data_IF_997908100503
#
_entry.id   IF_997908100503
#
_cell.length_a   1.000
_cell.length_b   1.000
_cell.length_c   1.000
_cell.angle_alpha   90.00
_cell.angle_beta   90.00
_cell.angle_gamma   90.00
#
_symmetry.space_group_name_H-M   'P 1'
#
loop_
_entity.id
_entity.type
_entity.pdbx_description
1 polymer ?
#
# COMPACT_ATOMS: atom_id res chain seq x y z
N UNK A 1 7.54 -17.18 39.89
CA UNK A 1 7.93 -16.36 38.77
C UNK A 1 8.77 -15.63 38.73
N UNK A 2 9.98 -15.48 39.23
CA UNK A 2 11.26 -14.31 39.13
C UNK A 2 12.12 -15.10 40.31
N UNK A 3 13.10 -16.13 39.93
CA UNK A 3 14.46 -16.27 40.92
C UNK A 3 15.81 -16.57 39.47
N UNK A 4 15.49 -15.58 38.30
CA UNK A 4 16.99 -15.98 37.51
C UNK A 4 17.99 -15.03 36.82
N UNK A 5 17.56 -13.41 37.09
CA UNK A 5 17.66 -12.44 37.36
C UNK A 5 18.95 -12.46 38.01
N UNK A 6 19.27 -12.49 39.22
CA UNK A 6 20.38 -12.15 40.17
C UNK A 6 21.43 -12.83 40.24
N UNK A 7 21.70 -13.80 39.87
CA UNK A 7 23.12 -14.81 39.60
C UNK A 7 24.34 -14.28 38.35
N UNK A 8 23.49 -13.16 37.34
CA UNK A 8 24.43 -12.50 36.21
C UNK A 8 25.05 -11.38 36.52
N UNK A 9 24.70 -10.40 37.59
CA UNK A 9 25.05 -9.27 37.91
C UNK A 9 26.13 -9.10 39.10
N UNK A 10 26.53 -10.47 39.20
CA UNK A 10 27.19 -10.89 40.71
C UNK A 10 28.96 -11.08 40.14
N UNK A 11 28.75 -11.10 39.01
CA UNK A 11 30.72 -11.59 38.14
C UNK A 11 30.72 -10.49 37.51
N UNK A 12 30.09 -9.32 38.01
CA UNK A 12 30.95 -8.19 37.14
C UNK A 12 31.56 -7.13 38.47
N UNK A 13 31.40 -7.89 39.44
CA UNK A 13 31.97 -6.87 40.99
C UNK A 13 32.90 -7.72 41.40
N UNK A 14 34.02 -8.66 40.73
CA UNK A 14 35.07 -9.26 41.14
C UNK A 14 36.42 -8.43 40.11
N UNK A 15 36.16 -8.13 39.27
CA UNK A 15 37.13 -7.42 37.90
C UNK A 15 37.56 -6.33 38.41
N UNK A 16 37.32 -5.62 39.31
CA UNK A 16 37.57 -3.93 39.46
C UNK A 16 38.22 -3.96 40.91
N UNK A 17 38.47 -4.33 42.07
CA UNK A 17 38.62 -4.53 42.81
C UNK A 17 39.88 -5.65 43.63
N UNK A 18 41.01 -5.89 43.63
CA UNK A 18 41.75 -6.67 43.61
C UNK A 18 43.29 -6.50 43.11
N UNK A 19 43.60 -5.42 42.47
CA UNK A 19 45.11 -4.87 42.03
C UNK A 19 45.78 -4.29 43.80
N UNK A 20 45.75 -5.07 44.89
CA UNK A 20 46.79 -4.29 46.21
C UNK A 20 46.68 -5.43 46.81
N UNK A 21 48.26 -6.50 46.41
CA UNK A 21 48.20 -7.41 46.90
C UNK A 21 49.28 -8.36 46.39
N UNK A 22 49.75 -7.85 45.54
CA UNK A 22 51.51 -8.56 45.05
C UNK A 22 52.27 -8.03 46.19
N UNK A 23 52.70 -8.64 47.41
CA UNK A 23 53.69 -9.08 47.75
C UNK A 23 54.05 -10.16 48.68
N UNK A 24 54.90 -11.05 48.74
CA UNK A 24 55.19 -12.29 49.49
C UNK A 24 54.78 -13.26 49.46
N UNK A 25 55.00 -13.98 48.03
CA UNK A 25 54.92 -15.45 48.31
C UNK A 25 56.09 -16.48 47.04
N UNK A 26 56.96 -16.77 47.80
CA UNK A 26 58.13 -17.67 47.71
C UNK A 26 58.01 -17.96 45.87
N UNK A 27 59.04 -17.89 45.12
CA UNK A 27 59.08 -18.73 43.94
C UNK A 27 59.10 -20.86 43.39
N UNK A 28 58.39 -20.74 44.97
CA UNK A 28 58.95 -22.85 45.15
C UNK A 28 57.50 -23.33 45.31
N UNK A 29 56.64 -23.15 44.44
CA UNK A 29 55.51 -24.32 44.30
C UNK A 29 55.21 -23.92 42.79
N UNK A 30 55.87 -24.60 41.93
CA UNK A 30 55.40 -25.27 40.68
C UNK A 30 53.98 -26.50 40.64
N UNK A 31 52.82 -25.80 41.00
CA UNK A 31 51.50 -26.32 40.80
C UNK A 31 51.52 -27.10 39.59
N UNK A 32 51.51 -28.31 39.05
CA UNK A 32 51.22 -28.73 37.73
C UNK A 32 49.91 -28.92 37.53
N UNK A 33 48.93 -28.30 38.14
CA UNK A 33 47.74 -28.03 37.80
C UNK A 33 47.01 -27.08 36.98
N UNK A 34 48.16 -25.69 36.58
CA UNK A 34 47.50 -24.84 35.64
C UNK A 34 47.90 -25.26 33.92
N UNK A 35 48.47 -26.41 33.55
CA UNK A 35 48.94 -26.71 32.15
C UNK A 35 47.62 -27.49 31.54
N UNK A 36 46.67 -28.02 32.55
CA UNK A 36 45.67 -28.86 32.30
C UNK A 36 44.52 -28.05 31.80
N UNK A 37 44.04 -26.88 32.06
CA UNK A 37 43.36 -26.49 31.75
C UNK A 37 43.36 -25.74 29.89
N UNK A 38 43.31 -26.67 29.19
CA UNK A 38 42.83 -26.71 27.82
C UNK A 38 41.86 -25.40 27.74
N UNK A 39 42.71 -24.58 27.52
CA UNK A 39 41.83 -23.21 27.07
C UNK A 39 41.49 -24.12 26.12
N UNK A 40 40.03 -24.33 26.04
CA UNK A 40 39.38 -24.27 24.49
C UNK A 40 39.08 -22.70 24.14
N UNK A 41 39.42 -22.43 23.14
CA UNK A 41 39.61 -21.26 22.52
C UNK A 41 38.36 -21.21 22.09
N UNK A 42 37.33 -20.68 22.52
CA UNK A 42 36.21 -20.40 22.29
C UNK A 42 36.03 -19.99 20.98
N UNK A 43 36.40 -20.25 19.88
CA UNK A 43 35.79 -18.59 18.67
C UNK A 43 34.89 -18.18 18.56
N UNK A 44 34.94 -17.43 19.27
CA UNK A 44 34.28 -15.71 19.30
C UNK A 44 33.21 -15.81 18.02
N UNK A 45 33.94 -16.07 16.69
CA UNK A 45 32.81 -16.07 15.68
C UNK A 45 32.15 -17.07 15.59
N UNK A 46 32.22 -18.26 15.89
CA UNK A 46 31.29 -19.64 16.15
C UNK A 46 30.11 -18.89 17.48
N UNK A 47 30.36 -18.28 18.57
CA UNK A 47 29.56 -17.83 19.34
C UNK A 47 28.54 -16.96 18.79
N UNK A 48 29.03 -16.01 18.26
CA UNK A 48 28.62 -14.27 17.73
C UNK A 48 27.85 -15.06 16.11
N UNK A 49 27.99 -16.20 15.66
CA UNK A 49 27.04 -16.66 14.72
C UNK A 49 25.52 -17.31 15.04
N UNK A 50 26.43 -18.39 16.49
CA UNK A 50 25.11 -18.49 17.29
C UNK A 50 24.06 -18.13 17.80
N UNK A 51 24.27 -16.83 18.21
CA UNK A 51 23.71 -15.70 18.97
C UNK A 51 22.84 -15.21 18.00
N UNK A 52 23.52 -15.39 16.77
CA UNK A 52 22.73 -14.75 15.62
C UNK A 52 21.34 -15.72 15.05
N UNK A 53 22.25 -17.20 14.69
CA UNK A 53 21.01 -17.97 14.22
C UNK A 53 20.01 -18.15 15.29
N UNK A 54 20.10 -18.21 16.11
CA UNK A 54 19.36 -18.06 17.60
C UNK A 54 18.18 -17.15 17.52
N UNK A 55 18.61 -15.75 17.04
CA UNK A 55 17.79 -14.94 16.81
C UNK A 55 16.92 -14.94 15.64
N UNK A 56 17.47 -15.19 14.53
CA UNK A 56 16.53 -15.33 13.64
C UNK A 56 15.55 -16.69 13.67
N UNK A 57 15.94 -17.67 14.41
CA UNK A 57 15.08 -18.69 14.97
C UNK A 57 13.78 -18.39 15.64
N UNK A 58 14.07 -17.40 16.37
CA UNK A 58 13.22 -16.87 17.71
C UNK A 58 12.30 -15.99 16.87
N UNK A 59 12.49 -15.61 15.40
CA UNK A 59 11.25 -14.80 14.61
C UNK A 59 10.00 -15.49 14.39
N UNK A 60 9.05 -14.88 15.08
CA UNK A 60 7.78 -15.71 15.06
C UNK A 60 7.38 -16.22 13.33
N UNK A 61 6.46 -17.38 13.40
CA UNK A 61 5.99 -17.52 12.35
C UNK A 61 4.14 -17.75 12.45
N UNK A 62 3.95 -17.78 11.55
CA UNK A 62 3.80 -17.38 9.97
C UNK A 62 3.95 -16.26 9.85
N UNK A 63 5.14 -15.49 9.28
CA UNK A 63 5.31 -14.04 8.68
C UNK A 63 4.00 -13.03 8.42
N UNK A 64 4.30 -11.85 9.15
CA UNK A 64 3.06 -10.92 9.25
C UNK A 64 4.02 -9.63 9.06
N UNK A 65 3.43 -8.60 8.61
CA UNK A 65 3.77 -7.45 8.67
C UNK A 65 4.28 -6.80 9.41
N UNK A 66 4.05 -6.99 11.01
CA UNK A 66 4.02 -7.00 12.25
C UNK A 66 5.71 -7.03 12.61
N UNK A 67 6.42 -8.35 11.61
CA UNK A 67 7.52 -8.60 11.92
C UNK A 67 8.56 -8.32 11.25
N UNK A 68 8.26 -7.34 9.98
CA UNK A 68 9.47 -6.11 9.56
C UNK A 68 10.26 -5.64 9.89
N UNK A 69 9.99 -5.29 11.26
CA UNK A 69 11.25 -4.55 12.33
C UNK A 69 12.04 -5.14 12.46
N UNK A 70 11.24 -6.51 12.74
CA UNK A 70 12.51 -7.38 13.61
C UNK A 70 13.21 -8.03 12.58
N UNK A 71 13.12 -8.23 11.33
CA UNK A 71 13.55 -8.64 10.54
C UNK A 71 14.60 -7.68 9.46
N UNK A 72 14.18 -6.66 9.95
CA UNK A 72 15.54 -5.21 9.28
C UNK A 72 16.48 -5.49 10.48
N UNK A 73 16.23 -5.34 12.19
CA UNK A 73 16.80 -5.70 12.63
C UNK A 73 18.10 -6.92 12.78
N UNK A 74 17.33 -8.03 12.42
CA UNK A 74 18.53 -9.13 11.90
C UNK A 74 19.22 -8.75 10.59
N UNK A 75 18.77 -8.40 9.55
CA UNK A 75 19.75 -7.90 8.39
C UNK A 75 20.76 -6.80 9.34
N UNK A 76 20.25 -5.79 9.64
CA UNK A 76 21.62 -4.94 10.63
C UNK A 76 22.33 -5.57 11.06
N UNK A 77 21.99 -6.44 12.04
CA UNK A 77 22.79 -7.33 13.49
C UNK A 77 24.05 -8.66 11.97
N UNK A 78 23.19 -9.07 11.08
CA UNK A 78 23.95 -10.07 10.25
C UNK A 78 25.70 -8.75 9.74
N UNK A 79 24.87 -7.68 8.88
CA UNK A 79 25.59 -6.68 8.38
C UNK A 79 26.87 -6.42 9.05
N UNK A 80 26.43 -6.07 10.68
CA UNK A 80 27.51 -5.74 11.74
C UNK A 80 28.60 -7.27 12.13
N UNK A 81 28.33 -8.21 11.84
CA UNK A 81 29.25 -9.45 12.31
C UNK A 81 30.50 -8.79 11.54
N UNK A 82 31.26 -9.55 12.35
CA UNK A 82 32.97 -9.63 11.55
C UNK A 82 32.12 -10.97 10.34
N UNK A 83 33.35 -10.68 9.33
CA UNK A 83 33.31 -11.19 8.20
C UNK A 83 33.28 -12.88 8.43
N UNK A 84 34.38 -13.44 9.36
CA UNK A 84 34.28 -14.97 10.08
C UNK A 84 33.33 -15.26 10.69
N UNK A 85 32.40 -14.50 11.25
CA UNK A 85 31.11 -14.79 11.75
C UNK A 85 30.64 -15.04 10.93
N UNK A 86 30.02 -14.22 9.90
CA UNK A 86 29.35 -14.25 8.67
C UNK A 86 29.37 -15.50 7.99
N UNK A 87 30.28 -16.33 7.42
CA UNK A 87 30.86 -17.08 7.17
C UNK A 87 29.88 -18.54 7.72
N UNK A 88 30.35 -18.48 9.47
CA UNK A 88 29.55 -19.56 10.01
C UNK A 88 27.89 -19.37 10.35
N UNK A 89 27.19 -18.36 10.00
CA UNK A 89 25.81 -17.99 10.17
C UNK A 89 25.53 -19.03 9.46
N UNK A 90 24.09 -19.83 10.22
CA UNK A 90 23.67 -21.14 9.14
C UNK A 90 21.91 -20.87 8.76
N UNK A 91 21.39 -19.68 9.09
CA UNK A 91 20.08 -19.06 9.28
C UNK A 91 20.12 -17.59 8.23
N UNK A 92 21.03 -17.56 7.70
CA UNK A 92 21.40 -16.46 6.51
C UNK A 92 20.06 -16.78 5.49
N UNK A 93 19.93 -18.42 4.90
CA UNK A 93 18.84 -18.07 3.72
C UNK A 93 17.36 -17.83 4.36
N UNK A 94 17.25 -18.43 5.40
CA UNK A 94 15.90 -18.48 6.21
C UNK A 94 15.73 -16.61 6.34
N UNK A 95 16.65 -15.61 6.58
CA UNK A 95 16.32 -14.51 6.92
C UNK A 95 16.32 -13.44 5.19
N UNK A 96 17.03 -14.33 4.54
CA UNK A 96 16.29 -14.13 2.78
C UNK A 96 15.19 -14.19 2.40
N UNK A 97 14.92 -15.40 2.81
CA UNK A 97 13.05 -16.07 2.56
C UNK A 97 12.23 -14.91 3.63
N UNK A 98 12.19 -14.74 4.79
CA UNK A 98 11.45 -13.76 5.49
C UNK A 98 11.32 -12.38 4.55
N UNK A 99 12.73 -11.84 4.68
CA UNK A 99 12.59 -10.75 3.84
C UNK A 99 11.65 -10.46 2.60
N UNK A 100 12.19 -11.73 1.93
CA UNK A 100 10.88 -12.02 0.25
C UNK A 100 9.50 -12.14 0.97
N UNK A 101 9.46 -12.73 1.93
CA UNK A 101 8.01 -12.79 2.50
C UNK A 101 7.31 -11.60 3.14
N UNK A 102 8.05 -10.57 3.80
CA UNK A 102 7.81 -9.10 3.78
C UNK A 102 7.30 -9.02 2.66
N UNK A 103 8.25 -8.79 2.00
CA UNK A 103 7.94 -7.53 0.50
C UNK A 103 6.80 -8.26 -0.04
N UNK A 104 6.57 -9.54 -0.40
CA UNK A 104 5.16 -9.69 -0.63
C UNK A 104 3.94 -9.48 -0.20
N UNK A 105 4.09 -9.37 1.33
CA UNK A 105 3.07 -8.59 1.92
C UNK A 105 2.75 -7.52 1.44
N UNK A 106 3.95 -6.82 1.65
CA UNK A 106 3.75 -5.22 1.40
C UNK A 106 3.24 -5.00 0.22
N UNK A 107 3.38 -5.65 -0.69
CA UNK A 107 2.85 -5.55 -2.54
C UNK A 107 1.59 -5.67 -2.62
N UNK A 108 1.00 -7.11 -1.81
CA UNK A 108 -0.09 -7.11 -1.73
C UNK A 108 -1.07 -6.40 -0.75
N UNK A 109 -0.44 -5.24 0.21
CA UNK A 109 -1.53 -4.40 1.02
C UNK A 109 -1.44 -3.14 0.08
N UNK A 110 -0.35 -2.78 -0.30
CA UNK A 110 -0.31 -1.57 -1.42
C UNK A 110 -1.32 -1.95 -2.53
N UNK A 111 -1.42 -3.28 -3.05
CA UNK A 111 -2.29 -3.68 -4.28
C UNK A 111 -3.99 -3.41 -3.50
N UNK A 112 -4.49 -3.88 -2.46
CA UNK A 112 -5.50 -3.65 -1.55
C UNK A 112 -5.54 -2.75 -1.27
N UNK A 113 -4.94 -1.56 -1.01
CA UNK A 113 -6.00 -0.32 -0.91
C UNK A 113 -6.21 0.15 -1.78
N UNK A 114 -5.82 0.05 -3.47
CA UNK A 114 -6.44 0.57 -4.19
C UNK A 114 -7.37 -0.56 -5.04
N UNK A 115 -7.29 -1.71 -4.80
CA UNK A 115 -8.64 -2.38 -4.97
C UNK A 115 -9.81 -1.67 -4.58
N UNK A 116 -9.56 -1.58 -2.66
CA UNK A 116 -10.65 -1.24 -2.23
C UNK A 116 -11.51 0.51 -2.41
N UNK A 117 -10.61 1.09 -3.20
CA UNK A 117 -10.91 2.43 -4.02
C UNK A 117 -11.56 2.09 -4.68
N UNK A 118 -11.79 1.34 -5.77
CA UNK A 118 -12.07 0.59 -6.48
C UNK A 118 -12.96 0.41 -6.64
N UNK A 119 -13.29 -0.66 -5.29
CA UNK A 119 -14.65 -1.37 -5.22
C UNK A 119 -15.58 -0.19 -4.67
N UNK A 120 -15.20 1.08 -4.02
CA UNK A 120 -15.98 2.08 -3.33
C UNK A 120 -16.61 2.81 -4.75
N UNK A 121 -16.37 2.64 -6.02
CA UNK A 121 -16.26 3.33 -7.22
C UNK A 121 -17.61 2.78 -7.57
N UNK A 122 -18.58 1.69 -6.87
CA UNK A 122 -19.01 0.18 -7.69
C UNK A 122 -20.55 1.49 -7.35
N UNK A 123 -21.71 1.91 -7.72
CA UNK A 123 -22.28 2.45 -7.72
C UNK A 123 -22.12 3.95 -7.21
N UNK A 124 -20.69 4.46 -7.56
CA UNK A 124 -20.43 6.36 -6.88
C UNK A 124 -19.98 6.89 -8.10
N UNK A 125 -20.33 8.03 -8.61
CA UNK A 125 -20.19 8.52 -9.81
C UNK A 125 -19.32 9.88 -9.62
N UNK A 126 -19.15 9.86 -8.24
CA UNK A 126 -17.69 11.29 -7.80
C UNK A 126 -16.41 10.93 -8.24
N UNK A 127 -16.53 12.04 -9.14
CA UNK A 127 -15.25 12.53 -10.78
C UNK A 127 -13.95 12.58 -9.50
N UNK A 128 -14.00 13.34 -8.40
CA UNK A 128 -12.91 13.13 -7.36
C UNK A 128 -12.48 12.01 -6.83
N UNK A 129 -13.29 10.88 -6.55
CA UNK A 129 -13.11 9.02 -6.23
C UNK A 129 -12.47 8.34 -7.40
N UNK A 130 -12.67 9.12 -8.43
CA UNK A 130 -12.34 8.22 -9.54
C UNK A 130 -11.27 8.81 -10.25
N UNK A 131 -10.79 9.79 -10.03
CA UNK A 131 -9.47 10.71 -10.15
C UNK A 131 -8.57 9.92 -9.20
N UNK A 132 -9.14 9.84 -7.87
CA UNK A 132 -7.96 9.40 -6.92
C UNK A 132 -7.90 7.91 -6.54
N UNK A 133 -8.68 7.29 -7.55
CA UNK A 133 -8.28 5.65 -7.52
C UNK A 133 -7.62 5.44 -8.40
N UNK A 134 -7.43 6.42 -10.07
CA UNK A 134 -6.63 6.48 -10.87
C UNK A 134 -4.90 6.63 -10.39
N UNK A 135 -5.28 7.73 -9.58
CA UNK A 135 -3.67 8.15 -9.29
C UNK A 135 -3.05 7.46 -8.22
N UNK A 136 -3.91 6.38 -7.55
CA UNK A 136 -3.54 5.81 -6.97
C UNK A 136 -3.04 4.50 -7.13
N UNK A 137 -3.49 4.18 -8.81
CA UNK A 137 -3.45 2.73 -8.98
C UNK A 137 -1.88 3.17 -9.76
N UNK A 138 -1.74 4.21 -10.58
CA UNK A 138 -0.94 4.55 -11.70
C UNK A 138 0.37 5.28 -10.60
N UNK A 139 0.30 4.81 -9.19
CA UNK A 139 1.88 5.20 -8.24
C UNK A 139 2.04 3.58 -7.95
N UNK A 140 0.97 2.37 -8.17
CA UNK A 140 1.86 1.31 -8.29
C UNK A 140 2.67 0.54 -8.76
N UNK A 141 3.80 0.04 -8.26
CA UNK A 141 4.83 -0.85 -9.35
C UNK A 141 3.76 -1.77 -10.07
N UNK A 142 4.91 -2.64 -11.31
CA UNK A 142 4.14 -3.37 -12.22
C UNK A 142 3.91 -4.90 -11.57
N UNK A 143 4.20 -5.09 -10.65
CA UNK A 143 4.38 -6.44 -10.00
C UNK A 143 2.82 -6.13 -9.11
N UNK A 144 2.65 -4.77 -8.68
CA UNK A 144 1.46 -4.84 -7.35
C UNK A 144 0.55 -4.07 -8.40
N UNK A 145 0.37 -3.71 -9.62
CA UNK A 145 -0.45 -3.80 -10.55
C UNK A 145 -1.23 -4.76 -11.19
N UNK A 146 -0.43 -6.05 -10.77
CA UNK A 146 -1.32 -6.98 -11.18
C UNK A 146 -1.93 -7.84 -10.05
N UNK A 147 -1.72 -7.62 -8.80
CA UNK A 147 -2.60 -7.68 -7.94
C UNK A 147 -3.67 -7.68 -8.00
N UNK A 148 -3.91 -6.12 -8.97
CA UNK A 148 -5.10 -5.02 -8.80
C UNK A 148 -6.45 -5.95 -10.08
N UNK A 149 -6.98 -7.02 -9.93
CA UNK A 149 -8.23 -7.72 -10.28
C UNK A 149 -8.82 -7.38 -11.11
N UNK A 150 -9.68 -5.87 -10.14
CA UNK A 150 -10.99 -5.26 -10.00
C UNK A 150 -10.43 -3.84 -11.30
N UNK A 151 -9.75 -3.53 -12.11
CA UNK A 151 -9.32 -2.62 -12.80
C UNK A 151 -10.48 -2.40 -14.03
N UNK A 152 -11.42 -3.27 -13.94
CA UNK A 152 -12.25 -2.96 -15.17
C UNK A 152 -13.48 -2.00 -14.64
N UNK A 153 -14.02 -2.01 -13.53
CA UNK A 153 -14.44 -1.14 -12.76
C UNK A 153 -14.06 0.68 -12.59
N UNK A 154 -12.50 0.64 -12.52
CA UNK A 154 -12.25 2.29 -13.05
C UNK A 154 -12.38 2.73 -14.32
N UNK A 155 -12.06 1.95 -15.20
CA UNK A 155 -12.50 1.50 -16.52
C UNK A 155 -13.55 2.15 -16.81
N UNK A 156 -14.65 1.48 -16.74
CA UNK A 156 -16.05 1.71 -17.20
C UNK A 156 -16.49 2.98 -16.46
N UNK A 157 -16.62 3.28 -14.87
CA UNK A 157 -16.24 4.51 -14.51
C UNK A 157 -15.78 5.87 -15.13
N UNK A 158 -14.44 5.86 -15.51
CA UNK A 158 -13.89 6.74 -16.85
C UNK A 158 -14.48 6.97 -17.81
N UNK A 159 -14.79 6.00 -18.10
CA UNK A 159 -15.70 6.09 -19.82
C UNK A 159 -17.21 6.50 -19.80
N UNK A 160 -17.91 6.27 -18.39
CA UNK A 160 -19.28 7.02 -17.63
C UNK A 160 -18.82 8.00 -17.83
N UNK A 161 -17.90 9.19 -17.04
CA UNK A 161 -17.47 10.28 -16.83
C UNK A 161 -17.46 10.69 -17.95
N UNK A 162 -16.71 10.42 -19.05
CA UNK A 162 -16.53 11.45 -20.31
C UNK A 162 -17.98 11.47 -21.09
N UNK A 163 -18.85 10.82 -21.15
CA UNK A 163 -20.03 10.73 -21.33
C UNK A 163 -21.39 11.35 -20.36
N UNK A 164 -21.04 11.50 -18.85
CA UNK A 164 -21.94 12.33 -18.35
C UNK A 164 -22.12 13.81 -18.51
N UNK A 165 -23.52 14.51 -18.43
CA UNK A 165 -23.70 15.39 -18.74
C UNK A 165 -24.08 16.18 -17.55
N UNK A 166 -23.48 17.41 -17.20
CA UNK A 166 -23.96 18.31 -16.38
C UNK A 166 -24.40 19.37 -16.34
N UNK A 167 -24.87 20.67 -15.23
CA UNK A 167 -25.27 21.77 -15.89
C UNK A 167 -24.21 22.79 -16.20
N UNK A 168 -22.80 22.52 -16.49
CA UNK A 168 -21.62 23.35 -17.18
C UNK A 168 -21.38 22.69 -17.98
N UNK A 169 -21.39 21.47 -18.52
CA UNK A 169 -20.13 21.06 -19.46
C UNK A 169 -20.34 20.52 -20.88
N UNK A 170 -21.49 21.35 -21.27
CA UNK A 170 -21.97 21.56 -22.38
C UNK A 170 -21.72 22.93 -23.08
N UNK A 171 -21.94 23.25 -24.31
CA UNK A 171 -21.94 24.52 -24.94
C UNK A 171 -22.37 24.43 -26.24
N UNK A 172 -22.65 25.96 -26.37
CA UNK A 172 -23.60 25.44 -27.73
C UNK A 172 -22.54 25.22 -29.22
N UNK A 173 -23.20 23.69 -30.11
CA UNK A 173 -22.93 23.94 -31.15
C UNK A 173 -22.24 21.73 -31.05
N UNK A 174 -22.56 21.85 -29.55
CA UNK A 174 -21.95 20.41 -28.71
C UNK A 174 -23.18 19.38 -29.26
N UNK A 175 -22.72 18.21 -29.95
CA UNK A 175 -23.42 16.93 -30.64
C UNK A 175 -23.50 16.00 -29.20
N UNK A 176 -24.89 15.91 -28.95
CA UNK A 176 -25.28 14.59 -27.99
C UNK A 176 -26.04 14.18 -28.28
N UNK A 177 -26.44 12.86 -27.34
CA UNK A 177 -27.83 11.64 -27.42
C UNK A 177 -28.37 12.35 -26.47
N UNK A 178 -29.74 12.57 -26.54
CA UNK A 178 -30.79 12.67 -25.91
C UNK A 178 -31.38 11.84 -25.85
N UNK A 179 -31.70 11.05 -24.87
CA UNK A 179 -31.72 9.72 -24.35
C UNK A 179 -33.35 9.48 -24.76
N UNK A 180 -34.15 10.87 -24.74
CA UNK A 180 -35.97 10.16 -24.72
C UNK A 180 -36.36 11.25 -23.63
N UNK A 181 -37.35 11.70 -23.53
CA UNK A 181 -38.51 11.88 -22.18
C UNK A 181 -38.37 13.33 -22.62
N UNK A 182 -38.91 13.93 -21.79
CA UNK A 182 -39.30 15.34 -21.77
C UNK A 182 -38.83 16.66 -21.90
N UNK A 183 -39.66 17.50 -23.29
CA UNK A 183 -38.88 18.46 -23.88
C UNK A 183 -39.74 19.56 -23.37
N UNK A 184 -39.10 20.68 -23.18
CA UNK A 184 -40.16 21.89 -22.29
C UNK A 184 -40.02 23.52 -23.22
N UNK A 185 -40.66 24.16 -23.37
CA UNK A 185 -40.63 25.41 -24.08
C UNK A 185 -39.95 26.58 -23.22
N UNK A 186 -39.49 26.05 -22.59
CA UNK A 186 -38.32 27.51 -22.01
C UNK A 186 -37.62 26.38 -20.64
N UNK A 187 -36.15 27.36 -20.37
CA UNK A 187 -35.61 26.61 -19.40
C UNK A 187 -35.70 26.67 -17.77
N UNK A 188 -36.64 27.37 -17.75
CA UNK A 188 -37.65 27.23 -16.33
C UNK A 188 -38.65 26.60 -16.27
N UNK A 189 -39.22 26.27 -17.50
CA UNK A 189 -40.44 26.19 -17.40
C UNK A 189 -40.92 24.81 -16.36
N UNK A 190 -42.38 24.47 -15.62
CA UNK A 190 -42.80 24.10 -14.55
C UNK A 190 -43.17 22.21 -15.06
N UNK A 191 -43.68 22.43 -16.51
CA UNK A 191 -44.55 21.13 -17.48
C UNK A 191 -43.49 21.04 -18.48
N UNK A 192 -43.37 19.58 -18.91
CA UNK A 192 -42.88 19.39 -20.26
C UNK A 192 -43.97 19.95 -21.00
N UNK A 193 -43.77 20.08 -22.43
CA UNK A 193 -44.85 20.71 -23.57
C UNK A 193 -44.75 19.03 -24.66
N UNK A 194 -43.86 18.49 -24.45
CA UNK A 194 -43.60 17.39 -25.25
C UNK A 194 -42.99 16.12 -24.78
N UNK A 195 -43.31 15.06 -25.27
CA UNK A 195 -42.12 13.82 -24.79
C UNK A 195 -41.82 13.42 -26.35
N UNK A 196 -40.17 13.19 -26.17
CA UNK A 196 -39.98 12.38 -27.56
C UNK A 196 -39.09 11.11 -27.70
N UNK A 197 -38.62 10.38 -28.45
CA UNK A 197 -37.95 9.83 -28.22
C UNK A 197 -36.65 10.18 -28.06
N UNK A 198 -35.62 8.65 -28.16
CA UNK A 198 -34.14 9.03 -28.42
C UNK A 198 -33.64 9.43 -29.37
N UNK A 199 -32.65 11.13 -29.91
CA UNK A 199 -32.47 11.34 -31.08
C UNK A 199 -31.02 12.14 -30.92
N UNK A 200 -30.47 12.17 -31.74
CA UNK A 200 -29.09 12.64 -31.99
C UNK A 200 -29.56 14.25 -32.05
N UNK A 201 -29.02 15.02 -31.50
CA UNK A 201 -29.30 16.53 -30.93
C UNK A 201 -27.82 17.47 -31.03
N UNK A 202 -28.38 18.82 -31.81
CA UNK A 202 -27.16 20.16 -31.10
C UNK A 202 -28.03 20.57 -30.46
N UNK A 203 -26.50 21.23 -29.20
CA UNK A 203 -26.92 22.00 -28.45
C UNK A 203 -27.02 23.71 -29.16
N UNK A 204 -28.10 23.93 -29.39
CA UNK A 204 -28.27 25.35 -30.04
C UNK A 204 -28.24 26.42 -28.80
N UNK A 205 -28.86 26.22 -27.31
CA UNK A 205 -28.67 27.52 -26.61
C UNK A 205 -28.38 26.42 -24.71
N UNK A 206 -27.80 27.72 -24.15
CA UNK A 206 -27.35 26.99 -22.53
C UNK A 206 -27.76 27.66 -21.94
N UNK A 207 -28.18 27.74 -20.77
CA UNK A 207 -28.66 28.62 -20.22
C UNK A 207 -28.38 27.91 -18.37
N UNK A 208 -27.08 28.13 -17.93
CA UNK A 208 -26.52 27.94 -16.90
C UNK A 208 -27.15 28.04 -15.70
N UNK A 209 -27.41 26.98 -14.40
CA UNK A 209 -28.43 27.44 -13.38
C UNK A 209 -29.95 27.22 -13.56
N UNK A 210 -30.47 26.90 -15.18
CA UNK A 210 -31.85 26.62 -15.17
C UNK A 210 -32.19 25.46 -14.72
N UNK A 211 -33.52 25.19 -14.80
CA UNK A 211 -33.63 23.77 -14.56
C UNK A 211 -33.63 23.12 -15.25
N UNK A 212 -33.78 23.30 -16.65
CA UNK A 212 -33.57 22.94 -17.86
C UNK A 212 -32.28 23.32 -18.97
N UNK A 213 -31.07 23.56 -18.51
CA UNK A 213 -30.05 24.05 -18.57
C UNK A 213 -29.68 24.02 -20.28
N UNK A 214 -30.21 22.90 -20.98
CA UNK A 214 -29.74 22.72 -22.49
C UNK A 214 -30.75 22.44 -23.42
N UNK A 215 -30.83 23.45 -24.76
CA UNK A 215 -31.88 23.44 -25.55
C UNK A 215 -31.41 22.73 -26.68
N UNK A 216 -32.10 21.81 -27.29
CA UNK A 216 -31.78 20.22 -27.82
C UNK A 216 -32.37 20.73 -29.52
N UNK A 217 -31.54 20.34 -30.98
CA UNK A 217 -32.35 20.71 -31.84
C UNK A 217 -32.03 19.10 -32.05
N UNK A 218 -32.91 18.29 -32.82
CA UNK A 218 -32.74 17.09 -33.77
C UNK A 218 -32.08 17.18 -34.95
N UNK A 219 -31.08 16.31 -35.15
CA UNK A 219 -30.37 16.26 -36.34
C UNK A 219 -30.66 15.21 -37.25
N UNK A 220 -31.60 14.00 -36.60
CA UNK A 220 -32.03 12.67 -37.23
C UNK A 220 -33.73 13.35 -37.41
N UNK A 221 -33.87 13.97 -37.36
CA UNK A 221 -35.59 14.13 -38.12
C UNK A 221 -36.69 13.58 -36.94
N UNK A 222 -36.15 13.51 -35.20
CA UNK A 222 -37.28 13.01 -34.61
C UNK A 222 -37.59 14.03 -33.87
N UNK A 223 -37.59 15.27 -33.96
CA UNK A 223 -38.58 16.32 -33.66
C UNK A 223 -37.97 17.12 -32.33
N UNK A 224 -37.18 16.33 -31.60
CA UNK A 224 -36.67 17.22 -30.63
C UNK A 224 -35.93 18.42 -30.97
N UNK A 225 -37.16 19.20 -30.22
CA UNK A 225 -36.71 21.21 -30.63
C UNK A 225 -37.61 21.62 -28.98
N UNK A 226 -36.35 22.14 -27.99
CA UNK A 226 -37.23 22.47 -26.62
C UNK A 226 -35.76 22.42 -25.89
N UNK A 227 -35.86 22.84 -24.53
CA UNK A 227 -35.08 22.66 -23.22
C UNK A 227 -35.11 21.20 -22.35
N UNK A 228 -34.05 20.66 -22.33
CA UNK A 228 -34.19 19.30 -21.85
C UNK A 228 -33.53 19.54 -20.22
N UNK A 229 -33.72 17.94 -19.51
CA UNK A 229 -33.14 17.49 -18.48
C UNK A 229 -31.70 17.15 -18.62
N UNK A 230 -30.84 17.65 -17.41
CA UNK A 230 -29.39 16.71 -18.00
C UNK A 230 -28.77 15.61 -18.18
N UNK A 231 -30.13 14.82 -17.26
CA UNK A 231 -30.39 13.22 -16.67
C UNK A 231 -30.74 12.51 -18.29
N UNK A 232 -30.96 13.15 -19.40
CA UNK A 232 -31.70 12.89 -20.65
C UNK A 232 -31.03 13.14 -21.23
N UNK A 233 -29.86 13.48 -21.17
CA UNK A 233 -28.47 14.19 -22.42
C UNK A 233 -27.55 12.87 -21.55
N UNK A 234 -26.22 12.55 -22.77
CA UNK A 234 -25.11 11.81 -22.63
C UNK A 234 -24.43 12.57 -24.17
N UNK A 235 -23.29 12.53 -23.38
CA UNK A 235 -22.37 13.21 -24.54
C UNK A 235 -21.87 12.31 -25.81
N UNK A 236 -21.80 12.42 -27.24
CA UNK A 236 -21.03 11.27 -27.97
C UNK A 236 -19.41 11.56 -28.20
#
# INVERSE_FOLDING_TARGET
>A
MKKHILGLLLLFFFLFLGIKGLNKLDETVKMPFIDNFKKEVVDENVILAEQFDLFVNSIKTPITLEEESVIIEAQEKYDNLPLEAQEKVKTFEKLQDYKNQIQVLKDKQAALEVIEMINALDNNYNEKAIKAARDAYEKLTLQQKELVTNLFILEENEVRLIKMVTNTNLNVGDIVTFKGGNVYYSSTSKSPTHNRPESRCKVTRVARNAKHPYHLVSLDGKRVYGWVDVKDIEKE
#
